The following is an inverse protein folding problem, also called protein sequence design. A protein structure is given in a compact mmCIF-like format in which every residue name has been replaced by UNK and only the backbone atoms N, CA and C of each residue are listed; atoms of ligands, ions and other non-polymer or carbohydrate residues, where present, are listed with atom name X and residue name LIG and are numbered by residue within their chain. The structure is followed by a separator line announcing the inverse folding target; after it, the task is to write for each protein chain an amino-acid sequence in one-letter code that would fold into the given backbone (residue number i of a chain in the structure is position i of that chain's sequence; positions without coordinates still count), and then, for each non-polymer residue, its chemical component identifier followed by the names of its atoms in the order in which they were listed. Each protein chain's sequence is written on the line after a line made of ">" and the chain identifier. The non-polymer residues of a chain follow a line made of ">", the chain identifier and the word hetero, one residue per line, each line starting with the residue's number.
data_IF_038208335411
#
_entry.id   IF_038208335411
#
_cell.length_a   1.000
_cell.length_b   1.000
_cell.length_c   1.000
_cell.angle_alpha   90.00
_cell.angle_beta   90.00
_cell.angle_gamma   90.00
#
_symmetry.space_group_name_H-M   'P 1'
#
loop_
_entity.id
_entity.type
_entity.pdbx_description
1 polymer ?
#
# COMPACT_ATOMS: atom_id res chain seq x y z
N UNK A 1 -19.69 26.44 1.00
CA UNK A 1 -20.76 25.84 -0.86
C UNK A 1 -20.10 24.47 -0.69
N UNK A 2 -20.97 23.47 -0.63
CA UNK A 2 -20.80 22.11 -0.80
C UNK A 2 -19.27 21.37 -0.70
N UNK A 3 -18.68 21.09 0.71
CA UNK A 3 -17.86 20.18 0.79
C UNK A 3 -18.18 19.04 0.83
N UNK A 4 -17.94 18.35 -0.69
CA UNK A 4 -17.64 17.02 -0.34
C UNK A 4 -17.57 16.49 0.84
N UNK A 5 -18.55 15.79 1.54
CA UNK A 5 -18.51 15.41 2.97
C UNK A 5 -18.23 13.87 2.81
N UNK A 6 -17.45 13.12 3.71
CA UNK A 6 -17.24 11.37 3.96
C UNK A 6 -18.56 10.91 3.66
N UNK A 7 -19.65 11.26 3.46
CA UNK A 7 -21.10 10.57 3.20
C UNK A 7 -21.00 10.46 2.23
N UNK A 8 -21.23 11.76 1.27
CA UNK A 8 -20.96 12.09 -0.06
C UNK A 8 -19.87 10.92 -1.03
N UNK A 9 -18.75 10.98 -0.48
CA UNK A 9 -17.76 10.30 -0.79
C UNK A 9 -18.01 8.60 -0.60
N UNK A 10 -18.84 8.15 -0.12
CA UNK A 10 -19.02 6.58 0.33
C UNK A 10 -20.20 6.18 -0.64
N UNK A 11 -21.00 7.53 -0.67
CA UNK A 11 -22.09 7.03 -1.74
C UNK A 11 -21.45 6.73 -3.01
N UNK A 12 -20.89 7.98 -3.64
CA UNK A 12 -19.60 7.68 -5.13
C UNK A 12 -19.24 6.22 -5.28
N UNK A 13 -18.39 6.33 -4.02
CA UNK A 13 -17.34 5.23 -4.05
C UNK A 13 -18.77 3.81 -4.06
N UNK A 14 -19.94 3.56 -3.44
CA UNK A 14 -20.45 2.86 -3.56
C UNK A 14 -21.40 2.35 -5.02
N UNK A 15 -21.60 3.81 -5.86
CA UNK A 15 -21.74 3.28 -7.18
C UNK A 15 -20.79 3.14 -7.89
N UNK A 16 -19.20 3.58 -8.29
CA UNK A 16 -18.09 3.46 -8.34
C UNK A 16 -18.18 1.66 -8.05
N UNK A 17 -17.96 1.01 -7.25
CA UNK A 17 -18.11 -0.09 -6.94
C UNK A 17 -19.44 -1.39 -7.25
N UNK A 18 -20.05 -0.65 -8.08
CA UNK A 18 -21.44 -1.04 -8.65
C UNK A 18 -21.32 -1.21 -10.25
N UNK A 19 -20.71 -0.36 -10.51
CA UNK A 19 -20.19 -0.13 -12.02
C UNK A 19 -19.31 -1.11 -12.14
N UNK A 20 -17.81 -1.05 -11.94
CA UNK A 20 -16.60 -1.71 -11.98
C UNK A 20 -16.43 -2.81 -11.14
N UNK A 21 -17.37 -2.93 -10.02
CA UNK A 21 -17.06 -4.14 -9.16
C UNK A 21 -16.23 -3.83 -8.24
N UNK A 22 -16.14 -4.55 -7.14
CA UNK A 22 -15.61 -4.68 -5.73
C UNK A 22 -13.79 -5.17 -6.06
N UNK A 23 -14.22 -6.20 -7.04
CA UNK A 23 -12.80 -7.18 -7.37
C UNK A 23 -11.63 -6.04 -8.38
N UNK A 24 -12.15 -4.96 -9.22
CA UNK A 24 -11.58 -4.26 -10.17
C UNK A 24 -10.87 -3.31 -9.43
N UNK A 25 -11.49 -2.26 -8.72
CA UNK A 25 -11.06 -1.21 -7.99
C UNK A 25 -9.43 -1.29 -7.59
N UNK A 26 -9.53 -2.49 -6.38
CA UNK A 26 -8.22 -2.69 -6.26
C UNK A 26 -6.81 -2.99 -7.20
N UNK A 27 -7.57 -4.26 -8.06
CA UNK A 27 -6.55 -4.68 -9.39
C UNK A 27 -6.13 -3.54 -9.45
N UNK A 28 -6.75 -2.36 -10.13
CA UNK A 28 -6.28 -1.31 -11.21
C UNK A 28 -5.19 -0.71 -10.03
N UNK A 29 -5.86 -0.37 -8.81
CA UNK A 29 -4.72 0.23 -7.78
C UNK A 29 -3.43 -0.27 -7.81
N UNK A 30 -3.57 -1.45 -7.67
CA UNK A 30 -2.24 -2.43 -7.21
C UNK A 30 -1.24 -2.11 -8.29
N UNK A 31 -1.75 -2.40 -9.96
CA UNK A 31 -0.68 -1.72 -11.06
C UNK A 31 -0.66 -0.34 -11.16
N UNK A 32 -1.14 0.40 -10.69
CA UNK A 32 -1.12 1.67 -10.96
C UNK A 32 -0.30 2.35 -9.80
N UNK A 33 -0.44 1.71 -8.83
CA UNK A 33 0.13 2.12 -7.16
C UNK A 33 1.69 1.82 -7.25
N UNK A 34 2.12 -0.01 -8.21
CA UNK A 34 3.27 -0.42 -8.64
C UNK A 34 3.88 0.58 -9.27
N UNK A 35 3.26 1.32 -10.65
CA UNK A 35 3.57 2.25 -11.49
C UNK A 35 4.14 3.32 -11.03
N UNK A 36 3.44 4.41 -10.46
CA UNK A 36 4.02 5.45 -9.39
C UNK A 36 4.63 5.00 -8.50
N UNK A 37 5.14 4.09 -7.62
CA UNK A 37 5.89 4.01 -6.76
C UNK A 37 7.76 3.41 -7.56
N UNK A 38 7.10 2.83 -8.77
CA UNK A 38 8.79 2.64 -9.81
C UNK A 38 8.91 4.16 -10.30
N UNK A 39 8.36 4.60 -10.69
CA UNK A 39 8.36 6.01 -11.21
C UNK A 39 9.03 7.16 -10.01
N UNK A 40 7.54 7.16 -8.97
CA UNK A 40 8.49 7.65 -7.56
C UNK A 40 9.93 7.43 -7.59
N UNK A 41 10.23 5.98 -8.04
CA UNK A 41 11.68 5.72 -6.76
C UNK A 41 12.98 6.17 -8.76
N UNK A 42 12.62 5.92 -9.62
CA UNK A 42 13.37 6.11 -10.66
C UNK A 42 13.44 7.70 -10.98
N UNK A 43 12.45 8.72 -10.69
CA UNK A 43 12.92 9.61 -10.52
C UNK A 43 13.69 10.27 -8.94
N UNK A 44 13.88 10.02 -8.06
CA UNK A 44 14.41 10.56 -7.22
C UNK A 44 15.91 9.30 -6.61
N UNK A 45 15.95 8.75 -7.67
CA UNK A 45 17.21 7.88 -7.44
C UNK A 45 18.51 8.50 -8.34
N UNK A 46 19.66 9.42 -8.67
CA UNK A 46 20.13 9.68 -9.18
C UNK A 46 21.06 8.67 -9.52
N UNK A 47 21.04 7.60 -10.50
CA UNK A 47 22.03 6.86 -11.54
C UNK A 47 22.81 5.81 -10.79
N UNK A 48 22.72 5.51 -9.68
CA UNK A 48 23.08 4.61 -8.67
C UNK A 48 22.12 3.16 -8.78
N UNK A 49 22.82 2.17 -9.43
CA UNK A 49 22.54 1.01 -9.84
C UNK A 49 22.35 0.07 -8.88
N UNK A 50 20.78 -0.03 -7.86
CA UNK A 50 20.86 -0.71 -7.39
C UNK A 50 20.79 -2.06 -7.60
N UNK A 51 21.65 -3.06 -6.98
CA UNK A 51 21.92 -4.51 -7.32
C UNK A 51 20.97 -5.17 -5.98
N UNK A 52 19.83 -4.57 -5.19
CA UNK A 52 19.99 -4.94 -3.65
C UNK A 52 18.61 -6.16 -4.36
N UNK A 53 18.12 -7.58 -3.99
CA UNK A 53 17.23 -8.12 -4.55
C UNK A 53 16.22 -7.92 -3.37
N UNK A 54 14.78 -7.06 -3.67
CA UNK A 54 13.57 -7.36 -2.70
C UNK A 54 13.41 -8.51 -2.53
N UNK A 55 13.53 -8.76 -1.10
CA UNK A 55 13.12 -9.90 -0.67
C UNK A 55 11.56 -9.68 -0.49
N UNK A 56 10.61 -10.65 -1.01
CA UNK A 56 9.33 -11.13 -0.52
C UNK A 56 9.37 -10.97 0.83
N UNK A 57 8.50 -9.89 1.41
CA UNK A 57 8.49 -10.06 2.89
C UNK A 57 6.53 -10.91 2.90
N UNK A 58 6.51 -12.00 3.14
CA UNK A 58 5.21 -12.95 3.52
C UNK A 58 5.45 -13.14 4.71
N UNK A 59 4.94 -12.55 5.90
CA UNK A 59 4.16 -13.33 7.24
C UNK A 59 4.74 -14.19 7.55
N UNK A 60 5.72 -14.16 8.87
CA UNK A 60 4.84 -14.59 10.40
C UNK A 60 5.84 -14.00 11.47
N UNK A 61 5.03 -12.95 11.97
CA UNK A 61 4.05 -13.66 12.95
C UNK A 61 5.06 -14.28 14.34
N UNK A 62 4.90 -13.91 14.93
CA UNK A 62 5.74 -14.23 16.71
C UNK A 62 7.08 -14.92 16.85
N UNK A 63 7.89 -13.51 17.32
CA UNK A 63 8.41 -14.20 18.47
C UNK A 63 9.57 -13.24 19.59
N UNK A 64 8.42 -12.25 20.25
CA UNK A 64 9.64 -11.21 21.08
C UNK A 64 8.89 -11.15 22.33
N UNK A 65 8.85 -11.44 23.07
CA UNK A 65 8.06 -11.59 24.81
C UNK A 65 9.12 -13.05 25.42
N UNK A 66 9.74 -12.50 26.66
CA UNK A 66 10.56 -13.69 27.32
C UNK A 66 12.05 -13.54 27.20
N UNK A 67 13.06 -13.04 27.13
CA UNK A 67 14.08 -13.16 27.51
C UNK A 67 14.86 -11.63 27.55
N UNK A 68 14.92 -11.32 28.83
CA UNK A 68 15.67 -10.01 29.79
C UNK A 68 14.60 -9.48 30.12
N UNK A 69 14.76 -9.66 31.37
CA UNK A 69 14.35 -9.18 32.94
C UNK A 69 15.20 -10.07 33.82
N UNK A 70 16.18 -10.10 33.69
CA UNK A 70 17.54 -11.08 34.27
C UNK A 70 18.30 -9.81 34.86
N UNK A 71 17.94 -10.20 36.42
CA UNK A 71 19.21 -9.53 37.16
C UNK A 71 19.39 -7.84 37.38
N UNK A 72 18.37 -7.53 38.67
CA UNK A 72 18.81 -6.80 39.54
C UNK A 72 18.14 -7.29 40.77
#
# INVERSE_FOLDING_TARGET
>A
MFGLGMQELIIILIIVLVLFGAKRLPELASGMGKAIKNFKKATNEPDEIDVTPKKNVESDSRKEGEEKEKSE
#
